data_IF_629277566017
#
_entry.id   IF_629277566017
#
_cell.length_a   1.000
_cell.length_b   1.000
_cell.length_c   1.000
_cell.angle_alpha   90.00
_cell.angle_beta   90.00
_cell.angle_gamma   90.00
#
_symmetry.space_group_name_H-M   'P 1'
#
loop_
_entity.id
_entity.type
_entity.pdbx_description
1 polymer ?
#
# COMPACT_ATOMS: atom_id res chain seq x y z
N UNK A 1 -5.44 7.35 9.60
CA UNK A 1 -6.02 8.06 8.27
C UNK A 1 -7.27 7.45 8.39
N UNK A 2 -7.68 6.08 8.32
CA UNK A 2 -9.11 5.59 8.45
C UNK A 2 -9.62 5.92 9.03
N UNK A 3 -9.73 6.08 10.53
CA UNK A 3 -10.44 6.15 11.29
C UNK A 3 -10.60 7.88 11.82
N UNK A 4 -9.59 8.42 10.80
CA UNK A 4 -9.89 10.20 10.94
C UNK A 4 -10.97 10.50 9.77
N UNK A 5 -10.91 9.57 8.46
CA UNK A 5 -11.44 9.94 7.05
C UNK A 5 -13.36 9.49 7.19
N UNK A 6 -13.27 8.54 8.84
CA UNK A 6 -14.41 8.19 8.88
C UNK A 6 -15.37 8.77 9.84
N UNK A 7 -14.32 9.77 10.76
CA UNK A 7 -14.90 10.80 11.49
C UNK A 7 -15.19 12.26 10.99
N UNK A 8 -14.30 12.64 9.53
CA UNK A 8 -14.57 13.25 8.85
C UNK A 8 -15.80 13.10 8.19
N UNK A 9 -16.35 12.06 7.54
CA UNK A 9 -17.60 11.63 6.56
C UNK A 9 -18.73 11.90 7.94
N UNK A 10 -18.76 11.10 9.01
CA UNK A 10 -19.51 11.71 10.26
C UNK A 10 -19.70 13.07 10.34
N UNK A 11 -18.70 14.05 10.18
CA UNK A 11 -19.25 15.78 10.30
C UNK A 11 -19.57 16.47 9.45
N UNK A 12 -20.01 15.44 8.35
CA UNK A 12 -20.71 15.83 7.28
C UNK A 12 -19.60 16.41 6.08
N UNK A 13 -18.52 15.95 5.95
CA UNK A 13 -17.00 16.17 4.89
C UNK A 13 -18.06 14.84 3.92
N UNK A 14 -18.10 15.31 2.38
CA UNK A 14 -18.48 13.97 1.67
C UNK A 14 -16.82 13.31 1.28
N UNK A 15 -17.29 12.19 1.54
CA UNK A 15 -16.12 10.75 0.83
C UNK A 15 -15.51 10.70 -0.45
N UNK A 16 -16.05 11.56 -1.66
CA UNK A 16 -15.33 12.12 -2.58
C UNK A 16 -14.40 13.44 -2.47
N UNK A 17 -14.48 14.33 -1.79
CA UNK A 17 -14.00 15.44 -1.36
C UNK A 17 -12.34 15.28 -0.48
N UNK A 18 -12.64 13.77 -0.18
CA UNK A 18 -10.78 13.11 0.27
C UNK A 18 -10.35 12.38 -0.68
N UNK A 19 -8.61 12.71 -0.45
CA UNK A 19 -7.84 12.47 -0.71
C UNK A 19 -7.16 11.31 -0.05
N UNK A 20 -6.36 9.96 -0.30
CA UNK A 20 -5.29 9.01 0.58
C UNK A 20 -4.26 9.01 -0.70
N UNK A 21 -3.05 9.95 -0.51
CA UNK A 21 -2.13 9.75 -1.11
C UNK A 21 -1.11 9.39 -1.07
N UNK A 22 -0.34 8.25 -1.28
CA UNK A 22 0.85 7.07 -1.17
C UNK A 22 1.57 7.57 -2.05
N UNK A 23 3.08 6.72 -2.06
CA UNK A 23 3.96 7.04 -2.73
C UNK A 23 4.07 6.04 -4.30
N UNK A 24 3.85 4.85 -3.45
CA UNK A 24 3.72 3.86 -4.29
C UNK A 24 2.43 2.94 -4.59
N UNK A 25 1.77 2.23 -5.40
CA UNK A 25 0.47 1.60 -5.32
C UNK A 25 1.33 0.46 -4.43
N UNK A 26 2.19 0.11 -4.17
CA UNK A 26 2.50 -1.28 -3.02
C UNK A 26 2.18 -0.79 -1.65
N UNK A 27 1.65 0.42 -1.60
CA UNK A 27 0.85 0.65 -0.13
C UNK A 27 -0.17 0.61 -0.32
N UNK A 28 -1.06 0.75 -1.25
CA UNK A 28 -2.60 0.97 -1.11
C UNK A 28 -3.37 -0.43 -0.64
N UNK A 29 -2.73 -1.27 -0.41
CA UNK A 29 -3.32 -2.44 0.20
C UNK A 29 -3.66 -2.41 1.81
N UNK A 30 -2.66 -1.54 2.20
CA UNK A 30 -3.05 -1.60 3.62
C UNK A 30 -3.86 -0.46 4.12
N UNK A 31 -3.75 0.30 2.89
CA UNK A 31 -5.13 1.83 3.02
C UNK A 31 -6.52 1.22 2.41
N UNK A 32 -6.69 0.07 1.75
CA UNK A 32 -7.88 -0.53 1.24
C UNK A 32 -8.30 -1.54 1.97
N UNK A 33 -8.01 -2.51 2.90
CA UNK A 33 -8.07 -2.71 4.17
C UNK A 33 -8.35 -2.21 5.06
N UNK A 34 -7.50 -0.81 5.43
CA UNK A 34 -8.34 -0.25 6.64
C UNK A 34 -9.39 0.51 6.47
N UNK A 35 -9.79 1.07 5.51
CA UNK A 35 -10.67 1.82 4.61
C UNK A 35 -11.80 0.95 4.82
N UNK A 36 -11.55 -0.27 4.16
CA UNK A 36 -13.18 -1.34 4.41
C UNK A 36 -13.15 -1.65 5.88
N UNK A 37 -12.02 -2.08 6.43
CA UNK A 37 -12.73 -2.40 8.17
C UNK A 37 -12.91 -1.32 8.72
N UNK A 38 -13.17 0.30 8.25
CA UNK A 38 -13.43 1.21 9.20
C UNK A 38 -15.01 1.70 8.44
N UNK A 39 -15.04 0.95 7.40
CA UNK A 39 -16.52 1.15 6.95
C UNK A 39 -16.23 2.44 5.86
N UNK A 40 -15.69 2.51 5.43
CA UNK A 40 -15.01 3.97 4.80
C UNK A 40 -15.31 3.77 3.13
N UNK A 41 -15.90 4.04 2.24
CA UNK A 41 -15.85 3.80 0.64
C UNK A 41 -14.75 4.38 -0.09
N UNK A 42 -14.07 3.93 -0.60
CA UNK A 42 -13.12 4.38 -1.89
C UNK A 42 -13.06 3.95 -3.29
N UNK A 43 -12.36 4.91 -3.81
CA UNK A 43 -11.93 4.22 -4.93
C UNK A 43 -10.36 4.76 -5.13
N UNK A 44 -10.35 3.59 -6.26
CA UNK A 44 -8.54 3.37 -6.70
C UNK A 44 -8.67 4.27 -7.73
N UNK A 45 -7.66 5.16 -8.03
CA UNK A 45 -7.18 5.95 -8.90
C UNK A 45 -5.92 6.19 -9.66
N UNK A 46 -6.04 5.98 -10.75
CA UNK A 46 -4.57 5.51 -11.36
C UNK A 46 -3.89 4.11 -10.59
N UNK A 47 -4.38 3.34 -10.57
CA UNK A 47 -4.15 1.74 -10.94
C UNK A 47 -5.48 1.01 -10.81
N UNK A 48 -5.59 -0.39 -11.18
CA UNK A 48 -6.20 -1.17 -10.50
C UNK A 48 -6.26 -1.69 -8.72
N UNK A 49 -7.56 -2.18 -9.05
CA UNK A 49 -7.75 -2.76 -6.90
C UNK A 49 -6.63 -3.47 -6.71
N UNK A 50 -5.59 -3.51 -5.69
CA UNK A 50 -4.56 -4.56 -5.56
C UNK A 50 -4.91 -6.06 -5.92
N UNK A 51 -5.74 -6.52 -5.37
CA UNK A 51 -6.25 -7.83 -5.75
C UNK A 51 -6.77 -8.04 -7.30
N UNK A 52 -7.56 -6.98 -7.54
CA UNK A 52 -7.57 -7.45 -8.88
C UNK A 52 -6.38 -7.12 -10.38
N UNK A 53 -5.12 -6.79 -9.79
CA UNK A 53 -4.31 -6.75 -10.40
C UNK A 53 -3.46 -8.13 -11.15
N UNK A 54 -3.38 -8.23 -12.48
CA UNK A 54 -2.92 -9.34 -12.61
C UNK A 54 -1.66 -10.50 -12.39
N UNK A 55 -0.66 -10.20 -11.86
CA UNK A 55 0.14 -10.55 -11.15
C UNK A 55 -0.07 -10.92 -9.55
N UNK A 56 -1.00 -10.12 -8.84
CA UNK A 56 -1.54 -10.77 -7.79
C UNK A 56 -2.79 -11.79 -7.66
N UNK A 57 -3.35 -11.56 -8.54
CA UNK A 57 -4.42 -12.87 -9.05
C UNK A 57 -3.31 -13.79 -8.73
N UNK A 58 -2.66 -13.88 -9.54
CA UNK A 58 -1.84 -15.27 -10.49
C UNK A 58 -1.14 -15.87 -9.07
N UNK A 59 -0.61 -14.45 -8.42
CA UNK A 59 0.20 -15.20 -6.77
C UNK A 59 -0.92 -15.58 -6.04
N UNK A 60 -1.71 -14.96 -5.85
CA UNK A 60 -2.77 -15.38 -4.96
C UNK A 60 -3.51 -16.82 -5.08
N UNK A 61 -3.96 -17.20 -6.47
CA UNK A 61 -3.66 -18.43 -7.16
C UNK A 61 -2.89 -19.31 -6.93
N UNK A 62 -1.23 -19.29 -6.83
CA UNK A 62 -0.06 -20.19 -6.63
C UNK A 62 -0.46 -20.62 -4.93
N UNK A 63 0.12 -19.56 -4.56
CA UNK A 63 -0.06 -19.43 -2.89
C UNK A 63 -0.98 -20.43 -2.49
N UNK A 64 -2.32 -20.07 -3.17
CA UNK A 64 -4.35 -21.65 -2.51
C UNK A 64 -3.53 -22.72 -3.41
N UNK A 65 -2.57 -23.27 -4.98
CA UNK A 65 -2.60 -24.48 -5.16
C UNK A 65 -1.43 -24.97 -4.13
N UNK A 66 -0.48 -24.04 -3.69
CA UNK A 66 0.92 -24.43 -2.88
C UNK A 66 0.39 -25.31 -1.55
N UNK A 67 -0.99 -24.32 -0.74
CA UNK A 67 -1.50 -24.64 0.41
C UNK A 67 -1.96 -26.01 0.66
N UNK A 68 -2.58 -27.08 -0.72
CA UNK A 68 -2.99 -28.17 -0.89
C UNK A 68 -2.25 -29.34 -0.91
N UNK A 69 -0.75 -28.99 -1.48
CA UNK A 69 0.56 -29.64 -1.26
C UNK A 69 1.35 -30.07 -0.32
N UNK A 70 1.71 -28.86 -0.13
CA UNK A 70 2.78 -28.62 0.78
C UNK A 70 1.93 -28.82 2.49
N UNK A 71 3.25 -29.46 3.59
CA UNK A 71 2.73 -30.09 4.96
C UNK A 71 2.96 -28.74 5.22
N UNK A 72 2.69 -28.44 6.62
CA UNK A 72 3.66 -27.36 7.79
C UNK A 72 4.80 -27.36 7.60
N UNK A 73 5.50 -26.01 7.12
CA UNK A 73 6.75 -25.90 7.19
C UNK A 73 6.99 -25.03 8.18
N UNK A 74 8.08 -24.72 8.38
CA UNK A 74 9.37 -24.59 9.64
C UNK A 74 9.39 -22.96 9.00
N UNK A 75 9.17 -22.39 7.64
CA UNK A 75 9.35 -21.56 7.29
C UNK A 75 8.43 -20.94 6.29
N UNK A 76 7.03 -20.72 6.29
CA UNK A 76 5.75 -20.41 5.71
C UNK A 76 6.12 -18.89 4.81
N UNK A 77 6.66 -17.85 5.35
CA UNK A 77 7.04 -16.68 4.71
C UNK A 77 8.31 -16.71 3.55
N UNK A 78 8.81 -17.90 3.88
CA UNK A 78 9.95 -18.57 3.22
C UNK A 78 9.68 -19.27 1.75
N UNK A 79 8.43 -19.43 2.16
CA UNK A 79 7.61 -20.56 1.16
C UNK A 79 6.88 -19.81 -0.10
N UNK A 80 5.85 -18.81 1.00
CA UNK A 80 5.58 -18.05 -0.02
C UNK A 80 6.65 -16.75 -1.10
N UNK A 81 7.75 -16.33 -0.57
CA UNK A 81 8.96 -15.65 -1.66
C UNK A 81 9.08 -16.50 -2.66
N UNK A 82 9.36 -17.87 -2.18
CA UNK A 82 9.80 -19.39 -3.11
C UNK A 82 8.83 -19.32 -4.30
N UNK A 83 7.28 -19.00 -3.88
CA UNK A 83 6.46 -19.19 -4.80
C UNK A 83 6.05 -18.15 -5.76
N UNK A 84 6.68 -16.88 -5.01
CA UNK A 84 6.02 -15.69 -5.82
C UNK A 84 7.57 -15.27 -6.68
N UNK A 85 8.58 -16.17 -6.55
CA UNK A 85 9.69 -15.85 -7.12
C UNK A 85 9.44 -16.55 -8.85
N UNK A 86 8.70 -17.79 -8.87
CA UNK A 86 8.49 -18.39 -9.71
C UNK A 86 7.73 -17.50 -11.15
N UNK A 87 7.13 -15.89 -10.42
CA UNK A 87 6.09 -15.72 -11.18
C UNK A 87 7.21 -13.90 -11.10
N UNK A 88 8.62 -13.83 -11.24
CA UNK A 88 9.43 -12.50 -11.17
C UNK A 88 9.25 -11.82 -9.75
N UNK A 89 9.48 -12.22 -8.45
CA UNK A 89 9.62 -11.34 -7.54
C UNK A 89 11.12 -12.10 -7.27
N UNK A 90 11.78 -11.20 -7.72
CA UNK A 90 13.30 -11.14 -7.53
C UNK A 90 13.85 -10.20 -6.00
N UNK A 91 15.13 -10.76 -5.56
CA UNK A 91 15.87 -10.17 -4.74
C UNK A 91 15.85 -8.71 -4.67
N UNK A 92 16.04 -8.57 -5.35
CA UNK A 92 16.29 -6.62 -5.96
C UNK A 92 15.25 -6.57 -7.30
N UNK A 93 14.60 -5.16 -7.09
CA UNK A 93 13.87 -4.71 -8.06
C UNK A 93 14.83 -4.84 -9.91
N UNK A 94 13.75 -4.67 -10.36
CA UNK A 94 14.42 -4.65 -11.62
C UNK A 94 14.99 -2.61 -11.80
N UNK A 95 15.60 -3.15 -12.53
CA UNK A 95 16.47 -1.39 -13.36
C UNK A 95 15.44 -1.06 -14.15
N UNK A 96 15.03 0.13 -13.39
CA UNK A 96 13.77 1.08 -14.51
C UNK A 96 12.23 1.22 -14.20
N UNK A 97 11.85 2.43 -14.69
CA UNK A 97 10.66 2.31 -14.51
C UNK A 97 9.64 1.77 -15.46
N UNK A 98 8.68 1.64 -15.15
CA UNK A 98 7.49 0.91 -15.81
C UNK A 98 6.94 -0.80 -15.53
N UNK A 99 6.15 -1.50 -16.12
CA UNK A 99 5.55 -2.09 -16.03
C UNK A 99 6.09 -3.32 -15.19
N UNK A 100 7.25 -3.30 -15.31
CA UNK A 100 8.38 -4.63 -15.01
C UNK A 100 8.21 -4.35 -13.07
N UNK A 101 8.60 -2.80 -13.25
CA UNK A 101 8.88 -2.74 -11.26
C UNK A 101 7.21 -2.54 -10.74
N UNK A 102 6.68 -2.27 -11.55
CA UNK A 102 4.90 -1.91 -10.96
C UNK A 102 4.58 -3.59 -10.63
N UNK A 103 5.11 -4.34 -11.07
CA UNK A 103 4.64 -5.70 -11.49
C UNK A 103 5.77 -6.43 -10.12
N UNK A 104 7.11 -5.97 -10.28
CA UNK A 104 7.56 -6.19 -9.12
C UNK A 104 7.20 -5.97 -7.54
N UNK A 105 6.82 -4.96 -7.91
CA UNK A 105 6.41 -3.84 -6.19
C UNK A 105 5.10 -4.60 -5.96
N UNK A 106 4.45 -4.74 -6.93
CA UNK A 106 2.69 -5.63 -6.32
C UNK A 106 3.14 -6.95 -5.71
N UNK A 107 4.07 -7.65 -6.28
CA UNK A 107 4.64 -8.79 -5.69
C UNK A 107 5.01 -9.19 -4.16
N UNK A 108 5.78 -8.05 -4.28
CA UNK A 108 7.08 -7.48 -3.03
C UNK A 108 5.83 -7.09 -2.19
N UNK A 109 4.61 -6.46 -2.37
CA UNK A 109 3.26 -5.97 -1.01
C UNK A 109 2.72 -7.36 -1.29
N UNK A 110 2.43 -8.14 -2.51
CA UNK A 110 1.74 -9.73 -1.27
C UNK A 110 2.46 -10.45 -0.72
N UNK A 111 4.45 -10.34 -0.78
CA UNK A 111 5.16 -11.18 0.07
C UNK A 111 4.94 -10.35 1.62
N UNK A 112 5.02 -9.17 1.80
CA UNK A 112 5.18 -8.09 3.04
C UNK A 112 3.72 -8.31 3.53
N UNK A 113 2.51 -8.21 2.89
CA UNK A 113 1.28 -9.37 3.50
C UNK A 113 1.57 -10.27 3.92
N UNK A 114 1.45 -11.39 3.39
CA UNK A 114 1.83 -12.57 3.93
C UNK A 114 2.97 -12.62 5.15
N UNK A 115 4.27 -12.03 5.03
CA UNK A 115 4.88 -11.63 6.43
C UNK A 115 4.50 -11.55 7.46
N UNK A 116 3.28 -10.30 7.21
CA UNK A 116 2.96 -9.98 8.44
C UNK A 116 1.92 -10.31 9.12
N UNK A 117 0.96 -11.19 8.50
CA UNK A 117 0.03 -12.18 8.42
C UNK A 117 0.76 -13.46 9.49
N UNK A 118 1.82 -13.94 8.83
CA UNK A 118 2.35 -14.84 9.86
C UNK A 118 3.35 -14.42 11.64
N UNK A 119 4.09 -12.90 11.40
CA UNK A 119 4.54 -12.16 12.31
C UNK A 119 3.28 -12.22 13.31
N UNK A 120 2.18 -11.79 12.82
CA UNK A 120 0.83 -11.47 13.70
C UNK A 120 -0.03 -13.06 13.57
N UNK A 121 0.02 -14.12 13.53
CA UNK A 121 -0.66 -14.95 13.40
C UNK A 121 0.18 -16.48 13.49
N UNK A 122 1.41 -16.66 14.80
CA UNK A 122 1.79 -17.64 15.15
C UNK A 122 1.34 -18.75 14.97
N UNK A 123 1.99 -20.03 14.05
CA UNK A 123 1.76 -21.17 13.71
C UNK A 123 0.39 -20.99 12.85
N UNK A 124 0.29 -20.30 12.02
CA UNK A 124 -0.66 -19.86 11.11
C UNK A 124 0.01 -20.74 9.71
N UNK A 125 -0.84 -21.68 8.44
CA UNK A 125 -0.51 -22.69 7.86
C UNK A 125 -0.49 -21.15 6.66
N UNK A 126 -0.27 -21.70 5.35
CA UNK A 126 -0.30 -21.82 4.02
C UNK A 126 -1.78 -21.54 3.19
N UNK A 127 -2.74 -22.30 4.24
CA UNK A 127 -3.85 -22.70 4.05
C UNK A 127 -4.73 -21.07 4.23
N UNK A 128 -3.95 -20.74 5.99
CA UNK A 128 -4.80 -19.81 6.69
C UNK A 128 -4.84 -18.30 5.94
N UNK A 129 -3.39 -18.42 5.21
CA UNK A 129 -2.97 -17.33 4.59
C UNK A 129 -3.97 -17.05 3.71
N UNK A 130 -3.78 -18.22 2.59
CA UNK A 130 -4.93 -18.37 1.72
C UNK A 130 -6.54 -17.54 1.84
N UNK A 131 -7.03 -18.39 2.98
CA UNK A 131 -8.30 -17.93 3.53
C UNK A 131 -8.60 -16.86 3.98
N UNK A 132 -7.37 -15.51 4.07
CA UNK A 132 -7.14 -14.42 4.78
C UNK A 132 -6.98 -13.68 3.62
N UNK A 133 -6.12 -13.81 2.33
CA UNK A 133 -6.42 -13.46 1.23
C UNK A 133 -7.38 -13.30 0.28
N UNK A 134 -8.42 -14.28 0.47
CA UNK A 134 -9.42 -14.37 -0.42
C UNK A 134 -10.42 -13.06 0.50
N UNK A 135 -10.36 -13.14 2.06
CA UNK A 135 -11.50 -12.30 2.39
C UNK A 135 -11.01 -10.98 2.56
N UNK A 136 -9.80 -10.58 2.32
CA UNK A 136 -9.47 -9.52 1.72
C UNK A 136 -9.58 -9.04 0.40
N UNK A 137 -9.54 -9.72 -0.51
CA UNK A 137 -10.15 -9.91 -1.40
C UNK A 137 -11.67 -9.81 -2.03
N UNK A 138 -12.50 -9.97 -0.97
CA UNK A 138 -13.82 -9.84 -0.65
C UNK A 138 -14.48 -8.64 -1.00
N UNK A 139 -13.72 -8.30 0.05
CA UNK A 139 -13.74 -6.78 0.77
C UNK A 139 -14.02 -5.33 -0.31
N UNK A 140 -13.05 -6.35 -1.37
CA UNK A 140 -13.01 -4.77 -2.41
C UNK A 140 -14.05 -4.79 -3.77
N UNK A 141 -15.18 -6.02 -3.94
CA UNK A 141 -15.76 -5.88 -4.92
C UNK A 141 -16.94 -5.23 -5.09
N UNK A 142 -17.57 -4.39 -3.86
CA UNK A 142 -18.59 -3.24 -4.44
C UNK A 142 -18.20 -2.20 -5.60
N UNK A 143 -18.35 -1.89 -6.52
CA UNK A 143 -18.53 -0.70 -7.14
C UNK A 143 -19.26 0.07 -6.50
N UNK A 144 -17.86 1.63 -6.13
CA UNK A 144 -18.47 2.40 -5.27
C UNK A 144 -17.92 3.59 -6.29
N UNK A 145 -19.21 4.66 -6.44
CA UNK A 145 -19.45 5.32 -7.47
C UNK A 145 -19.04 6.53 -6.67
N UNK A 146 -19.11 7.16 -5.28
CA UNK A 146 -18.62 7.96 -4.72
C UNK A 146 -17.90 7.44 -3.51
N UNK A 147 -16.69 7.89 -2.94
CA UNK A 147 -15.63 7.30 -1.64
C UNK A 147 -14.54 7.94 -2.25
N UNK A 148 -13.84 7.75 -0.75
CA UNK A 148 -11.99 8.52 -0.90
C UNK A 148 -11.64 8.21 -1.78
N UNK A 149 -10.66 9.09 -2.40
CA UNK A 149 -10.09 8.69 -3.27
C UNK A 149 -8.63 8.05 -3.19
N UNK A 150 -8.13 6.76 -3.22
CA UNK A 150 -6.74 6.14 -2.76
C UNK A 150 -6.19 6.23 -3.91
N UNK A 151 -4.99 6.98 -4.38
CA UNK A 151 -4.48 7.09 -5.52
C UNK A 151 -2.60 7.35 -5.37
N UNK A 152 -1.49 6.97 -5.99
CA UNK A 152 -0.22 7.32 -5.79
C UNK A 152 -0.03 8.92 -6.11
N UNK A 153 0.79 9.31 -5.62
CA UNK A 153 1.34 11.28 -5.57
C UNK A 153 1.31 11.16 -7.45
N UNK A 154 2.19 10.33 -8.42
CA UNK A 154 1.95 10.07 -9.73
C UNK A 154 -0.02 10.78 -9.97
N UNK A 155 -0.57 9.52 -10.20
CA UNK A 155 -1.59 10.25 -10.24
C UNK A 155 -3.09 11.05 -10.39
N UNK A 156 -2.38 11.96 -9.00
CA UNK A 156 -3.11 12.56 -8.13
C UNK A 156 -2.88 13.92 -8.87
N UNK A 157 -1.84 13.95 -9.74
CA UNK A 157 -1.01 15.36 -10.84
C UNK A 157 -2.53 15.59 -11.34
N UNK A 158 -2.67 17.03 -11.35
CA UNK A 158 -4.14 17.69 -12.18
C UNK A 158 -5.26 17.61 -11.17
N UNK A 159 -5.13 16.60 -10.23
CA UNK A 159 -6.93 16.70 -9.13
C UNK A 159 -6.42 17.78 -7.74
N UNK A 160 -7.61 17.57 -6.98
CA UNK A 160 -7.35 18.57 -5.86
C UNK A 160 -8.38 17.85 -5.32
N UNK A 161 -8.70 17.86 -3.67
CA UNK A 161 -9.76 17.58 -2.32
C UNK A 161 -9.69 18.54 -1.78
N UNK A 162 -10.85 18.79 -0.91
CA UNK A 162 -11.13 19.48 0.53
C UNK A 162 -9.68 18.48 1.35
N UNK A 163 -9.49 17.59 1.36
CA UNK A 163 -8.94 17.35 2.45
C UNK A 163 -8.00 16.04 1.78
N UNK A 164 -7.18 16.37 1.82
CA UNK A 164 -6.08 15.15 1.51
C UNK A 164 -5.26 14.44 3.06
N UNK A 165 -4.87 13.34 2.69
CA UNK A 165 -4.23 12.57 3.52
C UNK A 165 -3.02 12.39 3.08
N UNK A 166 -1.62 12.72 3.22
CA UNK A 166 -0.25 12.37 2.56
C UNK A 166 -0.21 11.13 3.54
N UNK A 167 0.17 9.59 2.99
CA UNK A 167 0.31 8.98 4.08
C UNK A 167 2.00 8.62 3.37
N UNK A 168 2.55 7.37 4.87
CA UNK A 168 3.72 6.66 4.31
C UNK A 168 4.74 7.70 4.37
N UNK A 169 5.05 8.99 5.07
CA UNK A 169 6.08 9.94 4.80
C UNK A 169 7.26 9.25 5.43
N UNK A 170 7.53 8.65 5.26
CA UNK A 170 8.94 7.72 5.88
C UNK A 170 9.96 7.91 5.54
N UNK A 171 11.66 7.99 5.72
CA UNK A 171 12.62 7.94 4.85
C UNK A 171 12.44 6.43 4.50
N UNK A 172 13.32 6.38 2.76
CA UNK A 172 13.01 4.92 2.44
C UNK A 172 11.66 4.71 1.89
N UNK A 173 10.55 5.33 1.78
CA UNK A 173 9.03 5.57 1.02
C UNK A 173 9.28 6.99 0.50
N UNK A 174 9.56 7.88 1.22
CA UNK A 174 9.52 9.48 0.40
C UNK A 174 10.18 9.93 1.28
N UNK A 175 11.50 10.10 0.45
CA UNK A 175 11.80 9.90 -0.40
C UNK A 175 12.29 8.48 -0.69
N UNK A 176 11.82 8.14 -1.66
CA UNK A 176 12.25 6.73 -2.25
C UNK A 176 13.53 6.37 -2.04
N UNK A 177 14.02 4.67 -1.50
CA UNK A 177 15.30 4.14 -0.92
C UNK A 177 16.39 4.36 -2.38
N UNK A 178 15.82 3.88 -3.29
CA UNK A 178 16.34 4.12 -4.76
C UNK A 178 16.33 5.64 -5.32
N UNK A 179 16.25 6.48 -4.92
CA UNK A 179 16.67 8.04 -4.84
C UNK A 179 17.77 8.34 -4.13
N UNK A 180 18.83 8.39 -4.34
CA UNK A 180 20.37 8.36 -4.06
C UNK A 180 21.34 9.58 -4.22
N UNK A 181 20.74 9.87 -5.90
CA UNK A 181 21.43 11.13 -6.28
C UNK A 181 20.47 12.50 -5.83
N UNK A 182 21.55 13.39 -6.01
CA UNK A 182 20.94 14.95 -5.82
C UNK A 182 19.76 15.39 -6.61
N UNK A 183 19.65 14.60 -7.71
CA UNK A 183 18.57 15.17 -9.04
C UNK A 183 17.67 14.23 -8.48
N UNK A 184 17.54 12.89 -7.85
CA UNK A 184 16.67 11.80 -7.54
C UNK A 184 15.66 12.48 -6.36
N UNK A 185 16.73 13.12 -5.47
CA UNK A 185 16.03 13.49 -4.14
C UNK A 185 15.56 14.64 -4.51
N UNK A 186 15.91 15.76 -5.44
CA UNK A 186 14.62 16.61 -5.65
C UNK A 186 13.97 16.35 -6.57
N UNK A 187 13.62 15.12 -7.50
CA UNK A 187 12.40 14.95 -8.13
C UNK A 187 11.23 14.23 -7.31
N UNK A 188 11.70 13.70 -5.79
CA UNK A 188 10.94 13.07 -4.56
C UNK A 188 10.63 14.24 -4.04
N UNK A 189 11.10 15.09 -3.98
CA UNK A 189 10.68 16.47 -3.17
C UNK A 189 9.43 17.42 -3.73
N UNK A 190 9.70 17.66 -5.66
CA UNK A 190 8.85 17.90 -6.14
C UNK A 190 7.84 17.07 -5.99
N UNK A 191 7.32 15.79 -6.13
CA UNK A 191 5.91 14.84 -6.02
C UNK A 191 5.82 14.77 -4.42
N UNK A 192 6.57 15.26 -4.24
CA UNK A 192 6.03 15.51 -2.18
C UNK A 192 5.48 17.10 -2.34
N UNK A 193 5.98 18.00 -3.16
CA UNK A 193 5.22 19.20 -3.36
C UNK A 193 3.93 19.15 -4.22
N UNK A 194 3.81 18.09 -5.36
CA UNK A 194 2.30 18.20 -6.13
C UNK A 194 1.44 17.63 -4.89
N UNK A 195 1.76 16.75 -4.14
CA UNK A 195 0.85 15.82 -2.96
C UNK A 195 0.12 17.03 -2.25
N UNK A 196 1.53 17.97 -1.14
CA UNK A 196 1.03 18.74 -0.37
C UNK A 196 -0.23 19.96 -1.37
N UNK A 197 0.24 20.39 -2.55
CA UNK A 197 -0.57 20.97 -3.04
C UNK A 197 -2.16 20.43 -3.71
N UNK A 198 -2.42 19.28 -4.03
CA UNK A 198 -3.46 18.96 -3.82
C UNK A 198 -4.93 19.09 -2.71
N UNK A 199 -4.31 19.63 -1.56
CA UNK A 199 -5.26 19.94 -0.84
C UNK A 199 -6.04 21.38 -0.82
N UNK A 200 -6.84 21.62 -0.73
CA UNK A 200 -7.33 22.71 -0.96
C UNK A 200 -7.92 23.47 0.58
N UNK A 201 -8.17 22.48 1.76
CA UNK A 201 -8.33 23.03 2.98
C UNK A 201 -7.50 22.59 3.84
N UNK A 202 -7.24 20.83 3.81
CA UNK A 202 -6.81 20.52 4.87
C UNK A 202 -5.77 19.77 4.59
N UNK A 203 -4.72 19.50 5.36
CA UNK A 203 -3.64 18.66 4.77
C UNK A 203 -3.37 17.68 6.37
N UNK A 204 -3.04 16.21 5.97
CA UNK A 204 -2.77 15.17 6.79
C UNK A 204 -1.69 14.64 6.45
N UNK A 205 -0.61 15.05 7.20
CA UNK A 205 0.96 14.00 7.08
C UNK A 205 0.92 12.68 8.21
N UNK A 206 1.25 11.52 7.76
CA UNK A 206 1.12 10.93 8.60
C UNK A 206 2.56 9.61 8.00
N UNK A 207 2.92 9.38 9.12
CA UNK A 207 4.08 8.32 8.78
C UNK A 207 4.11 7.30 9.73
N UNK A 208 4.86 6.23 9.49
CA UNK A 208 5.11 4.62 10.77
C UNK A 208 6.36 4.54 11.37
N UNK A 209 6.32 4.57 12.47
CA UNK A 209 7.78 4.14 13.48
C UNK A 209 7.88 2.82 13.23
N UNK A 210 7.36 1.84 12.98
CA UNK A 210 7.53 0.62 12.62
C UNK A 210 6.40 0.03 11.40
N UNK A 211 6.56 -1.44 10.98
CA UNK A 211 5.99 -1.69 9.35
C UNK A 211 4.89 -2.48 10.14
N UNK A 212 4.57 -2.95 10.99
CA UNK A 212 3.29 -3.50 11.77
C UNK A 212 2.76 -2.91 13.27
N UNK A 213 1.94 -3.24 13.21
CA UNK A 213 1.59 -3.47 14.90
C UNK A 213 2.61 -4.03 15.88
N UNK A 214 2.81 -3.60 17.27
CA UNK A 214 3.76 -4.14 17.72
C UNK A 214 5.55 -4.70 17.89
N UNK A 215 5.85 -4.36 16.08
CA UNK A 215 6.90 -4.04 15.31
C UNK A 215 7.84 -3.32 16.26
N UNK A 216 9.44 -3.61 16.32
CA UNK A 216 10.36 -2.29 16.50
C UNK A 216 10.14 -1.03 15.99
N UNK A 217 10.18 -0.05 16.20
CA UNK A 217 10.37 1.22 16.06
C UNK A 217 11.74 1.36 14.92
N UNK A 218 11.65 0.98 13.57
CA UNK A 218 13.16 1.00 13.32
C UNK A 218 13.15 2.30 12.10
N UNK A 219 11.89 2.99 12.37
CA UNK A 219 11.40 3.88 10.48
C UNK A 219 11.72 5.14 11.22
N UNK A 220 12.41 6.13 10.31
CA UNK A 220 12.82 7.47 10.76
C UNK A 220 11.59 8.30 9.32
N UNK A 221 11.08 9.57 10.34
CA UNK A 221 9.74 10.15 9.79
C UNK A 221 10.76 10.85 8.18
N UNK A 222 10.28 11.00 7.27
CA UNK A 222 10.82 11.88 6.34
C UNK A 222 11.18 13.01 6.53
N UNK A 223 12.71 13.18 5.79
CA UNK A 223 13.28 14.59 5.92
C UNK A 223 12.77 15.16 5.45
N UNK A 224 11.91 15.30 4.22
CA UNK A 224 11.18 15.97 3.45
C UNK A 224 9.92 16.61 4.51
N UNK A 225 9.28 16.07 5.58
CA UNK A 225 8.29 16.73 6.78
C UNK A 225 9.05 17.93 7.17
N UNK A 226 10.26 18.02 7.52
CA UNK A 226 10.69 19.03 8.28
C UNK A 226 10.71 20.81 7.58
N UNK A 227 10.73 20.32 6.34
CA UNK A 227 11.06 21.07 5.07
C UNK A 227 9.52 22.35 5.04
N UNK A 228 8.52 21.41 5.73
CA UNK A 228 7.12 21.82 5.47
C UNK A 228 6.71 22.32 6.87
N UNK A 229 7.19 22.46 7.87
CA UNK A 229 6.89 22.88 9.18
C UNK A 229 7.39 24.31 9.45
#
# INVERSE_FOLDING_TARGET
>A
VARRAAALIRSGTAARDMAVLVRTNAQTPAFEQALGQAGVPFVLRGAERFFDRAEVRQGVGLLRAASRTVSAAEDPAGQVRAVLSGIGLTAQPPSGRGQARERWESLQALAQLAGDFFATSPGASLADLAAELAARSAIGHAPVMDGVTLASLHAAKGLEWEVVFLAGLSDGTLPIVYAQSGDAIEEERRLLYVGVTRARDRLFLSWALARSAGARPVRKRSRFVEEIS
#
